data_IF_254428579216
#
_entry.id   IF_254428579216
#
_cell.length_a   1.000
_cell.length_b   1.000
_cell.length_c   1.000
_cell.angle_alpha   90.00
_cell.angle_beta   90.00
_cell.angle_gamma   90.00
#
_symmetry.space_group_name_H-M   'P 1'
#
loop_
_entity.id
_entity.type
_entity.pdbx_description
1 polymer ?
#
# COMPACT_ATOMS: atom_id res chain seq x y z
N UNK A 1 -3.15 -9.29 0.23
CA UNK A 1 -3.30 -8.42 1.09
C UNK A 1 -4.24 -9.20 2.79
N UNK A 2 -4.95 -8.92 3.45
CA UNK A 2 -5.75 -9.32 4.44
C UNK A 2 -5.99 -10.74 4.18
N UNK A 3 -6.82 -10.87 3.47
CA UNK A 3 -7.83 -12.01 2.99
C UNK A 3 -6.51 -12.85 2.54
N UNK A 4 -5.58 -12.60 1.75
CA UNK A 4 -4.56 -13.54 1.25
C UNK A 4 -3.31 -13.49 2.21
N UNK A 5 -3.84 -13.58 3.28
CA UNK A 5 -3.38 -13.84 4.56
C UNK A 5 -1.80 -14.34 4.39
N UNK A 6 -1.40 -13.03 4.27
CA UNK A 6 0.15 -12.22 3.81
C UNK A 6 0.75 -12.27 5.02
N UNK A 7 0.68 -12.57 6.06
CA UNK A 7 1.72 -12.82 7.60
C UNK A 7 1.40 -13.98 7.72
N UNK A 8 0.93 -14.90 6.88
CA UNK A 8 0.79 -16.77 7.25
C UNK A 8 2.04 -17.09 5.97
N UNK A 9 2.44 -16.57 4.95
CA UNK A 9 3.03 -16.55 3.94
C UNK A 9 4.50 -15.98 4.13
N UNK A 10 5.44 -17.26 2.94
CA UNK A 10 6.77 -17.08 2.96
C UNK A 10 7.03 -15.72 2.01
N UNK A 11 7.88 -15.39 2.30
CA UNK A 11 8.29 -13.91 0.82
C UNK A 11 8.44 -14.73 -0.58
N UNK A 12 8.72 -16.00 -1.05
CA UNK A 12 8.84 -16.77 -1.91
C UNK A 12 7.36 -17.41 -2.66
N UNK A 13 6.80 -17.68 -1.32
CA UNK A 13 5.29 -17.70 -1.73
C UNK A 13 4.20 -16.69 -2.02
N UNK A 14 5.00 -15.12 -1.58
CA UNK A 14 4.22 -14.25 -2.30
C UNK A 14 4.39 -13.43 -3.49
N UNK A 15 5.85 -13.98 -3.91
CA UNK A 15 6.12 -13.65 -4.93
C UNK A 15 5.07 -14.56 -6.01
N UNK A 16 5.08 -16.31 -6.04
CA UNK A 16 4.72 -17.10 -6.73
C UNK A 16 3.42 -16.76 -6.94
N UNK A 17 2.72 -16.35 -5.68
CA UNK A 17 0.89 -15.99 -5.76
C UNK A 17 1.21 -14.93 -6.79
N UNK A 18 2.23 -13.99 -6.58
CA UNK A 18 1.77 -12.54 -7.69
C UNK A 18 1.78 -13.11 -8.85
N UNK A 19 2.76 -13.79 -9.37
CA UNK A 19 3.05 -14.14 -11.00
C UNK A 19 1.79 -14.92 -11.62
N UNK A 20 1.50 -15.68 -10.61
CA UNK A 20 -0.12 -16.89 -10.83
C UNK A 20 -0.77 -15.93 -11.35
N UNK A 21 -1.35 -14.49 -10.20
CA UNK A 21 -2.34 -13.85 -10.50
C UNK A 21 -2.32 -13.44 -11.63
N UNK A 22 -0.91 -12.66 -12.47
CA UNK A 22 -0.76 -12.04 -12.91
C UNK A 22 -1.04 -12.83 -14.38
N UNK A 23 -0.66 -14.16 -14.36
CA UNK A 23 -0.73 -15.14 -15.90
C UNK A 23 -2.24 -15.13 -15.90
N UNK A 24 -3.03 -15.38 -14.94
CA UNK A 24 -4.71 -15.70 -14.81
C UNK A 24 -5.05 -14.40 -15.53
N UNK A 25 -4.96 -12.89 -14.72
CA UNK A 25 -5.65 -12.07 -14.78
C UNK A 25 -5.58 -11.60 -16.73
N UNK A 26 -4.18 -12.02 -17.39
CA UNK A 26 -4.53 -11.96 -18.75
C UNK A 26 -4.96 -10.35 -18.86
N UNK A 27 -4.12 -9.30 -18.24
CA UNK A 27 -4.51 -7.76 -18.65
C UNK A 27 -5.99 -8.00 -18.60
N UNK A 28 -6.78 -8.28 -18.08
CA UNK A 28 -8.51 -8.41 -18.40
C UNK A 28 -8.48 -7.63 -16.94
N UNK A 29 -7.84 -7.01 -15.66
CA UNK A 29 -8.02 -6.75 -14.81
C UNK A 29 -6.55 -6.10 -14.21
N UNK A 30 -6.97 -5.15 -13.25
CA UNK A 30 -5.84 -4.78 -12.84
C UNK A 30 -5.12 -5.36 -11.42
N UNK A 31 -3.88 -5.59 -11.28
CA UNK A 31 -3.30 -6.55 -10.47
C UNK A 31 -2.37 -5.58 -9.29
N UNK A 32 -3.06 -4.86 -8.15
CA UNK A 32 -2.46 -4.49 -7.26
C UNK A 32 -1.52 -5.85 -6.08
N UNK A 33 -0.23 -5.38 -6.45
CA UNK A 33 0.15 -6.16 -5.41
C UNK A 33 0.64 -5.81 -4.02
N UNK A 34 0.13 -6.50 -3.05
CA UNK A 34 0.21 -6.02 -1.57
C UNK A 34 1.95 -6.34 -1.07
N UNK A 35 2.54 -5.36 -0.79
CA UNK A 35 4.09 -5.93 -0.37
C UNK A 35 4.33 -5.81 0.95
N UNK A 36 3.07 -5.31 1.81
CA UNK A 36 3.62 -4.85 2.84
C UNK A 36 3.90 -5.88 3.93
N UNK A 37 4.99 -5.47 4.53
CA UNK A 37 5.44 -6.50 6.05
C UNK A 37 6.04 -5.82 7.08
N UNK A 38 5.80 -5.93 8.17
CA UNK A 38 6.63 -5.69 9.39
C UNK A 38 8.03 -5.39 9.00
N UNK A 39 8.37 -6.23 8.51
CA UNK A 39 10.16 -6.05 8.34
C UNK A 39 10.59 -5.14 6.85
N UNK A 40 10.49 -4.34 7.02
CA UNK A 40 10.92 -3.23 5.32
C UNK A 40 11.75 -3.37 4.64
N UNK A 41 13.02 -4.30 4.68
CA UNK A 41 13.79 -5.09 3.64
C UNK A 41 12.99 -5.97 2.66
N UNK A 42 11.81 -6.93 3.26
CA UNK A 42 11.19 -7.72 2.40
C UNK A 42 10.42 -6.90 2.04
N UNK A 43 9.27 -5.74 2.69
CA UNK A 43 8.62 -5.41 1.73
C UNK A 43 9.33 -4.19 0.14
N UNK A 44 10.70 -3.81 0.71
CA UNK A 44 11.36 -3.78 -0.41
C UNK A 44 11.49 -4.37 -1.52
N UNK A 45 12.08 -5.98 -0.67
CA UNK A 45 12.11 -7.29 -1.90
C UNK A 45 10.97 -7.82 -2.73
N UNK A 46 9.55 -7.47 -1.75
CA UNK A 46 8.30 -7.59 -2.93
C UNK A 46 8.02 -6.92 -3.80
N UNK A 47 7.95 -5.51 -3.52
CA UNK A 47 8.19 -4.02 -4.35
C UNK A 47 8.75 -4.58 -5.75
N UNK A 48 10.13 -4.62 -5.38
CA UNK A 48 10.82 -4.87 -6.55
C UNK A 48 10.55 -6.09 -7.66
N UNK A 49 10.20 -6.65 -6.74
CA UNK A 49 9.61 -8.01 -7.49
C UNK A 49 8.12 -7.83 -8.40
N UNK A 50 7.28 -7.45 -7.64
CA UNK A 50 6.64 -6.42 -8.14
C UNK A 50 6.43 -5.26 -9.67
N UNK A 51 7.17 -5.31 -9.70
CA UNK A 51 7.95 -4.32 -10.36
C UNK A 51 8.02 -4.79 -11.65
N UNK A 52 8.92 -5.89 -11.50
CA UNK A 52 9.41 -6.78 -12.41
C UNK A 52 8.65 -7.83 -13.42
N UNK A 53 8.32 -8.48 -12.58
CA UNK A 53 7.02 -8.80 -13.30
C UNK A 53 5.64 -8.20 -13.35
N UNK A 54 5.31 -6.88 -13.41
CA UNK A 54 4.60 -6.50 -14.20
C UNK A 54 3.21 -6.42 -13.84
N UNK A 55 3.49 -5.91 -12.13
CA UNK A 55 2.15 -5.65 -11.63
C UNK A 55 1.70 -4.01 -12.27
N UNK A 56 0.35 -3.97 -12.02
CA UNK A 56 -0.44 -2.86 -12.31
C UNK A 56 -0.05 -1.35 -11.11
N UNK A 57 0.20 -2.16 -9.89
CA UNK A 57 0.26 -1.08 -8.70
C UNK A 57 0.68 -2.07 -7.67
N UNK A 58 1.20 -1.09 -6.62
CA UNK A 58 1.66 -1.40 -5.54
C UNK A 58 0.82 -0.97 -3.61
N UNK A 59 0.35 -2.11 -3.06
CA UNK A 59 -0.32 -1.64 -2.12
C UNK A 59 0.24 -1.89 -0.62
N UNK A 60 0.61 -1.56 0.34
CA UNK A 60 1.00 -1.93 1.60
C UNK A 60 0.72 -1.07 3.06
N UNK A 61 -0.06 -1.99 3.60
CA UNK A 61 0.09 -1.76 4.98
C UNK A 61 1.00 -0.88 6.02
N UNK A 62 0.26 -0.01 6.90
CA UNK A 62 0.93 -0.09 7.85
C UNK A 62 1.72 -1.21 8.91
N UNK A 63 3.09 -0.93 9.19
CA UNK A 63 3.39 -2.34 10.23
C UNK A 63 2.80 -2.05 11.08
N UNK A 64 2.72 -3.50 11.89
CA UNK A 64 1.68 -3.49 12.73
C UNK A 64 2.61 -4.02 14.22
N UNK A 65 3.20 -4.03 14.40
CA UNK A 65 4.33 -4.58 15.61
C UNK A 65 5.40 -3.18 16.14
N UNK A 66 6.52 -2.86 15.65
CA UNK A 66 6.58 -1.46 15.58
C UNK A 66 5.46 -0.02 15.12
N UNK A 67 4.77 0.33 15.41
CA UNK A 67 3.81 1.31 15.35
C UNK A 67 4.89 2.66 15.25
N UNK A 68 4.13 3.47 13.49
CA UNK A 68 4.46 4.92 13.48
C UNK A 68 3.66 5.13 14.38
N UNK A 69 3.86 5.93 15.49
CA UNK A 69 3.32 7.50 16.72
C UNK A 69 2.99 8.45 15.44
N UNK A 70 3.38 9.08 14.24
CA UNK A 70 3.45 9.78 13.52
C UNK A 70 3.17 9.78 12.37
N UNK A 71 2.51 11.09 11.53
CA UNK A 71 2.59 10.83 9.80
C UNK A 71 3.46 10.66 9.49
N UNK A 72 4.72 11.68 9.45
CA UNK A 72 5.88 11.38 9.05
C UNK A 72 6.52 10.27 9.52
N UNK A 73 6.54 9.26 10.44
CA UNK A 73 7.01 8.31 11.04
C UNK A 73 6.74 7.30 9.86
N UNK A 74 5.14 7.00 9.42
CA UNK A 74 4.68 6.47 8.51
C UNK A 74 5.06 6.74 6.73
N UNK A 75 5.21 7.86 6.76
CA UNK A 75 6.02 8.29 5.63
C UNK A 75 7.13 7.80 5.20
N UNK A 76 8.18 7.84 5.68
CA UNK A 76 9.47 7.57 6.14
C UNK A 76 9.70 6.20 6.24
N UNK A 77 8.22 5.66 7.25
CA UNK A 77 8.76 3.50 6.61
C UNK A 77 8.02 3.30 5.09
N UNK A 78 7.54 4.16 4.71
CA UNK A 78 6.89 3.88 3.02
C UNK A 78 7.75 4.50 1.90
N UNK A 79 8.77 5.45 2.09
CA UNK A 79 9.29 6.21 1.22
C UNK A 79 10.19 4.82 0.76
N UNK A 80 11.21 4.18 1.12
CA UNK A 80 12.19 3.16 0.81
C UNK A 80 11.42 2.14 -0.13
N UNK A 81 10.41 1.79 0.34
CA UNK A 81 9.50 0.57 -0.33
C UNK A 81 8.60 0.72 -1.59
N UNK A 82 8.34 2.43 -1.28
CA UNK A 82 8.19 3.05 -2.81
C UNK A 82 9.36 3.03 -3.80
N UNK A 83 10.20 3.67 -3.35
CA UNK A 83 11.18 4.07 -4.02
C UNK A 83 12.02 2.49 -4.77
N UNK A 84 11.96 1.72 -3.86
CA UNK A 84 11.96 -0.01 -4.80
C UNK A 84 11.70 -0.19 -6.13
N UNK A 85 10.28 0.59 -6.34
CA UNK A 85 9.50 0.06 -7.47
C UNK A 85 9.05 2.01 -7.61
N UNK A 86 9.56 2.61 -8.34
CA UNK A 86 9.26 4.27 -8.25
C UNK A 86 8.21 3.99 -9.88
N UNK A 87 8.34 3.04 -10.61
CA UNK A 87 7.75 2.90 -11.54
C UNK A 87 6.34 2.65 -11.47
N UNK A 88 6.02 1.98 -10.05
CA UNK A 88 4.54 1.55 -10.06
C UNK A 88 3.79 2.39 -9.43
N UNK A 89 2.54 2.80 -9.10
CA UNK A 89 1.74 3.55 -8.32
C UNK A 89 1.75 2.85 -7.34
N UNK A 90 1.54 3.61 -5.93
CA UNK A 90 1.40 3.01 -4.79
C UNK A 90 0.35 3.46 -3.93
N UNK A 91 -0.40 2.35 -2.96
CA UNK A 91 -1.43 2.64 -2.44
C UNK A 91 -1.55 2.65 -1.00
N UNK A 92 -1.67 3.63 0.04
CA UNK A 92 -1.67 3.19 1.40
C UNK A 92 -3.39 2.21 1.73
N UNK A 93 -2.57 1.26 1.96
CA UNK A 93 -3.55 0.31 2.47
C UNK A 93 -3.97 0.45 4.26
N UNK A 94 -4.73 1.50 4.06
CA UNK A 94 -5.89 1.81 5.77
C UNK A 94 -6.23 1.02 5.95
N UNK A 95 -5.97 0.19 7.01
CA UNK A 95 -6.72 -0.70 8.41
C UNK A 95 -6.58 -1.10 9.32
N UNK A 96 -6.85 -0.07 10.31
CA UNK A 96 -6.72 0.63 11.40
C UNK A 96 -7.24 -0.96 12.47
N UNK A 97 -7.89 -1.60 12.38
CA UNK A 97 -8.60 -2.45 12.67
C UNK A 97 -7.43 -3.15 12.78
N UNK A 98 -6.72 -4.21 11.94
CA UNK A 98 -6.18 -5.14 12.09
C UNK A 98 -4.15 -4.61 12.12
N UNK A 99 -3.84 -3.13 11.82
CA UNK A 99 -2.44 -3.13 12.34
C UNK A 99 -2.37 -1.94 13.66
N UNK A 100 -3.33 -1.25 14.31
CA UNK A 100 -3.44 -0.45 15.43
C UNK A 100 -2.28 0.83 14.84
N UNK A 101 -2.66 0.75 13.83
CA UNK A 101 -2.45 2.31 13.68
C UNK A 101 -3.33 3.40 12.87
N UNK A 102 -3.77 4.17 13.63
CA UNK A 102 -4.91 5.02 13.34
C UNK A 102 -4.33 6.19 13.07
N UNK A 103 -3.27 6.93 12.16
CA UNK A 103 -3.02 7.86 11.77
C UNK A 103 -3.67 8.76 10.74
N UNK A 104 -4.15 10.47 10.55
CA UNK A 104 -4.70 10.69 9.66
C UNK A 104 -4.31 10.55 8.36
N UNK A 105 -5.64 9.85 7.29
CA UNK A 105 -5.07 9.53 5.95
C UNK A 105 -4.84 10.84 4.84
N UNK A 106 -5.86 11.72 5.35
CA UNK A 106 -5.74 12.61 4.48
C UNK A 106 -4.52 13.39 4.71
N UNK A 107 -3.97 13.73 5.96
CA UNK A 107 -2.39 14.30 5.97
C UNK A 107 -1.06 12.86 5.62
N UNK A 108 -1.59 11.74 5.48
CA UNK A 108 -0.68 11.23 5.16
C UNK A 108 -0.49 11.17 3.77
N UNK A 109 -1.75 11.18 2.75
CA UNK A 109 -0.97 11.41 1.40
C UNK A 109 -1.18 12.75 1.40
N UNK A 110 -1.08 14.22 1.54
CA UNK A 110 -0.77 14.97 1.58
C UNK A 110 0.78 15.40 1.86
N UNK A 111 1.49 14.73 3.00
CA UNK A 111 2.45 14.80 3.44
C UNK A 111 3.28 13.10 2.90
N UNK A 112 2.63 12.32 2.67
CA UNK A 112 3.89 11.22 1.96
C UNK A 112 3.55 11.59 0.31
N UNK A 113 3.04 12.62 0.00
CA UNK A 113 3.06 13.25 -1.71
C UNK A 113 4.59 13.86 -2.13
N UNK A 114 4.92 14.51 -1.00
CA UNK A 114 6.40 15.16 -0.94
C UNK A 114 7.35 14.40 -1.08
N UNK A 115 7.58 13.27 -0.08
CA UNK A 115 8.40 12.35 -0.31
C UNK A 115 8.45 10.79 -1.29
N UNK A 116 7.02 10.41 -1.83
CA UNK A 116 6.32 9.32 -2.05
C UNK A 116 6.10 9.88 -3.65
N UNK A 117 6.82 10.07 -4.81
CA UNK A 117 6.12 10.44 -5.91
C UNK A 117 5.26 9.88 -6.60
N UNK A 118 4.88 8.70 -6.48
CA UNK A 118 4.38 7.39 -6.97
C UNK A 118 3.36 7.23 -5.95
N UNK A 119 2.81 8.09 -4.54
CA UNK A 119 2.07 7.56 -4.45
C UNK A 119 0.79 8.39 -4.84
N UNK A 120 -0.19 7.45 -5.40
CA UNK A 120 -1.95 7.78 -5.90
C UNK A 120 -3.04 7.47 -5.29
N UNK A 121 -3.11 7.18 -4.05
CA UNK A 121 -4.52 6.98 -3.45
C UNK A 121 -3.97 6.28 -1.95
N UNK A 122 -4.90 5.67 -1.68
CA UNK A 122 -5.11 4.90 -0.13
C UNK A 122 -6.66 3.71 -0.63
N UNK A 123 -6.36 2.51 -0.31
CA UNK A 123 -7.39 1.18 -0.11
C UNK A 123 -7.90 1.43 1.49
N UNK A 124 -8.78 2.22 1.21
CA UNK A 124 -9.31 2.89 2.83
C UNK A 124 -9.96 1.38 3.34
N UNK A 125 -10.07 1.02 4.32
CA UNK A 125 -11.10 0.19 4.92
C UNK A 125 -11.07 0.09 6.28
N UNK A 126 -11.42 1.84 6.72
CA UNK A 126 -11.72 2.65 8.16
C UNK A 126 -13.08 2.52 8.07
N UNK A 127 -14.15 2.30 8.98
CA UNK A 127 -15.47 2.65 9.05
C UNK A 127 -15.86 4.14 9.29
N UNK A 128 -15.14 4.84 9.32
CA UNK A 128 -14.88 6.54 9.41
C UNK A 128 -14.95 7.15 8.10
N UNK A 129 -16.09 7.30 7.72
CA UNK A 129 -16.65 7.17 6.33
C UNK A 129 -16.96 9.25 6.03
N UNK A 130 -16.61 10.13 7.12
CA UNK A 130 -16.25 11.47 7.13
C UNK A 130 -14.92 11.63 6.36
N UNK A 131 -14.03 10.80 7.17
CA UNK A 131 -12.23 10.73 7.09
C UNK A 131 -12.09 10.72 5.43
N UNK A 132 -12.90 9.09 5.29
CA UNK A 132 -12.90 8.77 3.52
C UNK A 132 -13.77 9.74 2.54
N UNK A 133 -14.50 10.67 3.14
CA UNK A 133 -14.76 12.16 2.22
C UNK A 133 -13.75 12.90 1.90
N UNK A 134 -13.29 13.17 3.02
CA UNK A 134 -11.85 14.09 3.05
C UNK A 134 -10.69 13.63 2.00
N UNK A 135 -10.69 12.46 1.88
CA UNK A 135 -9.82 12.11 1.05
C UNK A 135 -10.40 12.09 -0.40
N UNK A 136 -11.17 11.76 -0.72
CA UNK A 136 -12.22 11.97 -1.91
C UNK A 136 -11.86 13.41 -2.38
N UNK A 137 -12.30 14.12 -1.40
CA UNK A 137 -12.27 15.69 -1.83
C UNK A 137 -10.68 16.18 -2.33
N UNK A 138 -9.98 15.70 -1.43
CA UNK A 138 -8.55 16.23 -1.28
C UNK A 138 -7.64 16.56 -2.53
N UNK A 139 -6.98 18.21 -2.60
CA UNK A 139 -6.19 18.43 -3.32
C UNK A 139 -7.25 18.14 -5.12
N UNK A 140 -8.72 18.62 -5.15
CA UNK A 140 -9.57 18.40 -6.21
C UNK A 140 -9.22 17.05 -7.03
N UNK A 141 -9.89 16.19 -5.91
CA UNK A 141 -10.02 14.63 -6.11
C UNK A 141 -8.38 14.27 -6.94
N UNK A 142 -7.35 14.64 -6.61
CA UNK A 142 -5.87 13.94 -6.82
C UNK A 142 -5.96 12.86 -6.16
N UNK A 143 -6.22 12.27 -5.67
CA UNK A 143 -5.79 11.07 -4.96
C UNK A 143 -7.20 10.14 -4.72
N UNK A 144 -6.80 8.77 -5.72
CA UNK A 144 -7.91 7.63 -5.67
C UNK A 144 -8.17 6.65 -4.32
N UNK A 145 -9.59 7.17 -4.15
CA UNK A 145 -9.43 6.35 -2.90
C UNK A 145 -10.87 4.71 -2.95
N UNK A 146 -10.01 3.63 -2.97
CA UNK A 146 -10.60 2.46 -2.96
C UNK A 146 -11.22 2.16 -1.51
N UNK A 147 -12.72 1.76 -2.03
CA UNK A 147 -12.76 1.06 -0.67
C UNK A 147 -13.16 -0.22 -0.28
N UNK A 148 -12.95 -0.77 0.81
CA UNK A 148 -12.87 -2.27 0.37
C UNK A 148 -13.15 -2.70 2.08
#
# INVERSE_FOLDING_TARGET
GTNGELSSLTIDERKLILEKWLVSARKRFKVIAHVGSNCQRSAMELARHAAQVGADAIASIAPSFFKPGTVDELVDFFAPICHSAAGLPFYYYNMPSITGVNLPVDKFLVEGKKKIPNLVGTKFTHNNLMEMGVCIELEQHRFEVLHG
#
